data_IF_798906469628
#
_entry.id   IF_798906469628
#
_cell.length_a   1.000
_cell.length_b   1.000
_cell.length_c   1.000
_cell.angle_alpha   90.00
_cell.angle_beta   90.00
_cell.angle_gamma   90.00
#
_symmetry.space_group_name_H-M   'P 1'
#
loop_
_entity.id
_entity.type
_entity.pdbx_description
1 polymer ?
#
# COMPACT_ATOMS: atom_id res chain seq x y z
N UNK A 1 -2.02 -10.94 -17.04
CA UNK A 1 -2.11 -11.01 -15.94
C UNK A 1 -2.20 -8.92 -15.30
N UNK A 2 -3.14 -8.29 -15.26
CA UNK A 2 -3.00 -6.81 -14.82
C UNK A 2 -2.51 -6.80 -13.42
N UNK A 3 -1.35 -5.51 -13.55
CA UNK A 3 -0.92 -5.68 -11.80
C UNK A 3 -0.49 -3.94 -11.53
N UNK A 4 -0.66 -3.82 -10.43
CA UNK A 4 -0.36 -2.31 -9.85
C UNK A 4 1.13 -2.61 -8.39
N UNK A 5 1.39 -1.28 -8.42
CA UNK A 5 2.26 -0.96 -7.66
C UNK A 5 2.10 -0.70 -6.30
N UNK A 6 2.78 -2.23 -5.54
CA UNK A 6 2.31 -2.07 -4.06
C UNK A 6 3.34 -1.77 -2.74
N UNK A 7 3.47 -0.71 -1.76
CA UNK A 7 4.37 -0.33 -0.82
C UNK A 7 4.22 -1.27 -0.11
N UNK A 8 4.94 -2.61 0.39
CA UNK A 8 4.82 -3.41 1.51
C UNK A 8 6.10 -2.42 2.77
N UNK A 9 5.42 -2.74 3.66
CA UNK A 9 6.43 -2.32 5.28
C UNK A 9 6.59 -4.03 5.46
N UNK A 10 8.08 -4.14 5.68
CA UNK A 10 8.66 -5.78 5.78
C UNK A 10 9.49 -5.76 7.52
N UNK A 11 10.32 -4.73 7.32
CA UNK A 11 10.27 -4.53 9.03
C UNK A 11 10.42 -3.06 9.57
N UNK A 12 10.90 -2.92 10.64
CA UNK A 12 11.32 -1.55 11.43
C UNK A 12 12.50 -0.78 10.48
N UNK A 13 12.19 0.56 9.55
CA UNK A 13 13.00 0.80 8.56
C UNK A 13 12.94 0.07 6.84
N UNK A 14 12.20 -0.27 6.77
CA UNK A 14 12.49 -1.10 5.43
C UNK A 14 10.63 -1.24 5.31
N UNK A 15 11.19 -1.05 3.70
CA UNK A 15 10.13 -1.43 2.87
C UNK A 15 10.61 -2.30 1.67
N UNK A 16 9.53 -2.50 0.79
CA UNK A 16 9.46 -3.52 -0.47
C UNK A 16 8.85 -2.66 -1.45
N UNK A 17 8.62 -2.64 -2.40
CA UNK A 17 7.62 -2.37 -3.64
C UNK A 17 7.84 -3.46 -4.29
N UNK A 18 6.71 -3.68 -5.00
CA UNK A 18 6.17 -5.30 -5.49
C UNK A 18 5.05 -5.10 -6.07
N UNK A 19 4.91 -5.86 -7.44
CA UNK A 19 4.26 -5.63 -8.32
C UNK A 19 3.04 -6.82 -7.89
N UNK A 20 2.21 -6.05 -7.63
CA UNK A 20 0.85 -7.53 -7.10
C UNK A 20 -0.55 -7.46 -7.99
N UNK A 21 -0.80 -8.56 -8.52
CA UNK A 21 -2.38 -8.97 -9.18
C UNK A 21 -3.28 -7.89 -8.66
N UNK A 22 -4.16 -7.64 -9.49
CA UNK A 22 -5.16 -6.73 -9.26
C UNK A 22 -6.45 -7.86 -8.53
N UNK A 23 -7.14 -7.57 -7.54
CA UNK A 23 -8.21 -8.28 -7.07
C UNK A 23 -9.47 -8.49 -7.97
N UNK A 24 -10.04 -10.06 -7.69
CA UNK A 24 -11.25 -10.02 -8.48
C UNK A 24 -12.33 -8.81 -7.61
N UNK A 25 -13.15 -8.14 -8.62
CA UNK A 25 -13.90 -7.43 -7.84
C UNK A 25 -15.41 -7.99 -7.80
N UNK A 26 -15.99 -7.58 -6.15
CA UNK A 26 -17.77 -8.56 -6.16
C UNK A 26 -18.46 -7.32 -7.04
N UNK A 27 -19.61 -7.51 -6.90
CA UNK A 27 -20.79 -6.86 -7.36
C UNK A 27 -20.76 -5.31 -7.25
N UNK A 28 -20.35 -5.34 -5.83
CA UNK A 28 -20.67 -4.17 -5.11
C UNK A 28 -19.30 -3.30 -5.05
N UNK A 29 -18.05 -3.62 -5.98
CA UNK A 29 -17.00 -3.07 -5.59
C UNK A 29 -16.37 -2.16 -7.01
N UNK A 30 -15.88 -1.65 -7.24
CA UNK A 30 -15.12 -1.03 -8.42
C UNK A 30 -13.66 -0.23 -8.11
N UNK A 31 -12.67 -0.69 -9.36
CA UNK A 31 -11.16 -0.48 -9.31
C UNK A 31 -11.27 1.05 -9.66
N UNK A 32 -10.27 1.61 -8.76
CA UNK A 32 -9.77 2.86 -9.22
C UNK A 32 -8.42 3.01 -9.46
N UNK A 33 -8.10 3.58 -10.11
CA UNK A 33 -6.73 4.26 -10.47
C UNK A 33 -5.97 5.47 -9.55
N UNK A 34 -4.81 4.82 -8.67
CA UNK A 34 -4.44 5.73 -7.76
C UNK A 34 -3.62 6.92 -8.39
N UNK A 35 -4.10 7.93 -9.05
CA UNK A 35 -3.23 9.00 -9.42
C UNK A 35 -1.94 9.67 -8.63
N UNK A 36 -2.52 9.72 -7.31
CA UNK A 36 -1.69 10.33 -5.88
C UNK A 36 -2.20 9.43 -5.01
N UNK A 37 -1.30 9.55 -3.99
CA UNK A 37 -1.60 9.40 -2.56
C UNK A 37 -0.67 10.18 -1.51
N UNK A 38 -1.17 11.08 -1.02
CA UNK A 38 -0.85 11.43 0.68
C UNK A 38 -0.35 10.92 1.42
N UNK A 39 1.07 11.16 1.80
CA UNK A 39 1.68 10.68 3.15
C UNK A 39 0.91 11.44 4.42
N UNK A 40 0.64 10.58 5.36
CA UNK A 40 0.50 11.24 6.59
C UNK A 40 1.77 10.84 7.15
N UNK A 41 2.73 11.81 7.41
CA UNK A 41 3.66 11.98 8.15
C UNK A 41 3.95 11.34 9.33
N UNK A 42 2.87 11.64 10.34
CA UNK A 42 3.08 11.42 11.10
C UNK A 42 2.62 9.65 11.51
N UNK A 43 1.90 9.02 11.30
CA UNK A 43 1.08 7.79 11.09
C UNK A 43 2.02 6.86 10.74
N UNK A 44 2.64 7.35 9.43
CA UNK A 44 3.06 6.29 8.30
C UNK A 44 4.59 6.34 9.20
N UNK A 45 5.44 7.53 9.52
CA UNK A 45 6.32 6.79 10.48
C UNK A 45 5.77 6.23 11.55
N UNK A 46 5.41 6.28 12.08
CA UNK A 46 4.97 4.98 13.50
C UNK A 46 4.96 3.80 12.91
N UNK A 47 4.43 3.14 11.34
CA UNK A 47 4.82 2.24 10.61
C UNK A 47 6.19 1.75 10.57
N UNK A 48 6.47 2.83 9.55
CA UNK A 48 7.92 2.70 9.30
C UNK A 48 8.94 2.38 10.58
N UNK A 49 8.82 2.87 11.49
CA UNK A 49 9.49 2.69 12.86
C UNK A 49 9.03 1.14 13.57
N UNK A 50 8.41 0.50 13.04
CA UNK A 50 7.81 -0.43 13.87
C UNK A 50 7.15 0.06 14.91
N UNK A 51 6.55 0.73 15.70
CA UNK A 51 5.63 1.67 16.50
C UNK A 51 4.29 2.42 16.06
N UNK A 52 3.91 1.63 15.12
CA UNK A 52 2.38 1.75 15.55
C UNK A 52 1.75 0.62 16.25
N UNK A 53 0.51 1.21 17.10
CA UNK A 53 0.07 0.31 18.07
C UNK A 53 -0.99 -1.10 17.45
#
# INVERSE_FOLDING_TARGET
MTTARTLFFTAPKQIDLRETPLPDLKEDEVLVETVCSAISAGTEMLVYRGQFP
#
